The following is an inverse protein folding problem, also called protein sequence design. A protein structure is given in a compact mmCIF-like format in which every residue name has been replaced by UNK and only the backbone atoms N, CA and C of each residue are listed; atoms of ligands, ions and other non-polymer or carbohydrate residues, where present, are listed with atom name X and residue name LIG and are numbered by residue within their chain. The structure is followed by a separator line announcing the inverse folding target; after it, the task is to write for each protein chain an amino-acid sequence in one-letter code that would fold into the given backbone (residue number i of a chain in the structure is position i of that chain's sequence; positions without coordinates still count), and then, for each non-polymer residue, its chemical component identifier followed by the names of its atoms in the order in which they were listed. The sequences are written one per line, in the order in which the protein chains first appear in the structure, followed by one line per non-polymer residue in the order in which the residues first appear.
data_IF_208499278460
#
_entry.id   IF_208499278460
#
_cell.length_a   1.000
_cell.length_b   1.000
_cell.length_c   1.000
_cell.angle_alpha   90.00
_cell.angle_beta   90.00
_cell.angle_gamma   90.00
#
_symmetry.space_group_name_H-M   'P 1'
#
loop_
_entity.id
_entity.type
_entity.pdbx_description
1 polymer ?
#
# COMPACT_ATOMS: atom_id res chain seq x y z
N UNK A 1 7.54 4.95 48.25
CA UNK A 1 7.46 4.19 47.05
C UNK A 1 7.45 4.72 45.60
N UNK A 2 8.22 4.52 44.99
CA UNK A 2 8.44 5.25 43.25
C UNK A 2 7.09 4.64 43.05
N UNK A 3 5.69 6.10 42.31
CA UNK A 3 5.18 5.91 41.55
C UNK A 3 5.60 5.88 40.20
N UNK A 4 5.73 5.19 39.36
CA UNK A 4 5.97 4.99 37.95
C UNK A 4 5.22 5.51 37.19
N UNK A 5 4.90 6.76 37.02
CA UNK A 5 4.25 7.57 36.02
C UNK A 5 4.04 6.87 34.51
N UNK A 6 3.32 5.81 33.90
CA UNK A 6 3.58 5.41 32.92
C UNK A 6 3.28 6.54 31.44
N UNK A 7 4.31 7.31 30.97
CA UNK A 7 4.10 8.18 30.15
C UNK A 7 4.35 7.89 28.97
N UNK A 8 3.80 6.24 28.17
CA UNK A 8 4.00 5.83 27.20
C UNK A 8 2.48 6.50 26.23
N UNK A 9 2.50 6.29 25.07
CA UNK A 9 1.58 6.28 24.36
C UNK A 9 0.78 4.83 24.35
N UNK A 10 -0.27 5.09 23.91
CA UNK A 10 -1.22 3.91 24.34
C UNK A 10 -1.45 3.34 23.00
N UNK A 11 -1.15 2.18 22.77
CA UNK A 11 -1.69 1.50 21.32
C UNK A 11 -2.46 0.38 21.71
N UNK A 12 -3.37 0.59 20.75
CA UNK A 12 -4.95 -0.30 20.56
C UNK A 12 -4.93 -1.10 19.26
N UNK A 13 -4.88 -2.33 19.35
CA UNK A 13 -5.44 -3.35 18.26
C UNK A 13 -7.13 -3.34 17.33
N UNK A 14 -7.13 -2.50 16.37
CA UNK A 14 -8.41 -2.51 16.23
C UNK A 14 -8.66 -2.59 14.58
N UNK A 15 -8.33 -3.85 13.80
CA UNK A 15 -8.49 -4.31 12.13
C UNK A 15 -9.50 -3.96 11.98
N UNK A 16 -9.61 -2.37 11.21
CA UNK A 16 -10.91 -2.53 10.34
C UNK A 16 -11.27 -3.21 9.21
N UNK A 17 -10.62 -4.20 8.67
CA UNK A 17 -11.14 -5.26 8.07
C UNK A 17 -11.24 -4.68 5.79
N UNK A 18 -10.20 -3.43 5.87
CA UNK A 18 -10.64 -2.98 4.59
C UNK A 18 -9.18 -3.09 3.71
N UNK A 19 -8.81 -4.05 3.93
CA UNK A 19 -7.70 -4.73 3.37
C UNK A 19 -6.43 -3.84 2.64
N UNK A 20 -6.22 -3.01 3.72
CA UNK A 20 -5.23 -2.09 3.37
C UNK A 20 -3.81 -2.67 2.39
N UNK A 21 -2.82 -2.51 1.48
CA UNK A 21 -2.00 -2.40 0.89
C UNK A 21 -1.02 -1.33 0.63
N UNK A 22 0.32 -1.75 1.07
CA UNK A 22 1.23 -0.49 0.86
C UNK A 22 1.97 -0.69 -0.61
N UNK A 23 1.79 0.29 -1.76
CA UNK A 23 2.74 0.68 -2.49
C UNK A 23 3.48 1.44 -2.52
N UNK A 24 4.61 0.83 -2.91
CA UNK A 24 6.08 1.73 -3.22
C UNK A 24 6.11 2.70 -4.44
N UNK A 25 6.24 3.65 -4.63
CA UNK A 25 5.96 5.02 -5.24
C UNK A 25 7.59 5.33 -6.37
N UNK A 26 8.04 5.01 -6.82
CA UNK A 26 8.61 5.44 -7.63
C UNK A 26 8.69 7.01 -7.69
N UNK A 27 10.27 7.57 -7.30
CA UNK A 27 10.51 9.03 -7.15
C UNK A 27 9.41 10.22 -8.45
N UNK A 28 9.73 9.33 -9.37
CA UNK A 28 8.81 9.87 -10.86
C UNK A 28 7.13 9.96 -10.61
N UNK A 29 7.22 8.85 -10.04
CA UNK A 29 5.11 9.24 -9.84
C UNK A 29 4.78 9.59 -8.93
N UNK A 30 5.67 9.97 -7.66
CA UNK A 30 5.82 11.03 -6.19
C UNK A 30 5.37 12.18 -6.58
N UNK A 31 7.05 12.61 -7.56
CA UNK A 31 6.77 13.92 -7.69
C UNK A 31 5.74 14.49 -8.50
N UNK A 32 4.85 13.37 -9.43
CA UNK A 32 3.99 13.41 -10.25
C UNK A 32 2.19 14.01 -9.45
N UNK A 33 2.42 13.21 -8.24
CA UNK A 33 1.23 13.21 -7.72
C UNK A 33 0.94 14.28 -6.48
N UNK A 34 2.53 14.52 -6.16
CA UNK A 34 2.80 15.96 -5.34
C UNK A 34 2.27 17.33 -6.28
N UNK A 35 1.79 17.21 -7.39
CA UNK A 35 1.82 18.19 -8.17
C UNK A 35 0.77 18.96 -8.40
N UNK A 36 0.38 20.36 -8.61
CA UNK A 36 -0.84 20.81 -8.80
C UNK A 36 -2.02 20.17 -9.57
N UNK A 37 -1.31 19.32 -10.50
CA UNK A 37 -2.13 18.58 -11.66
C UNK A 37 -1.73 17.13 -11.70
N UNK A 38 -2.17 16.83 -10.39
CA UNK A 38 -2.23 15.71 -9.93
C UNK A 38 -3.17 14.18 -11.16
N UNK A 39 -2.13 13.54 -12.25
CA UNK A 39 -2.96 12.56 -12.95
C UNK A 39 -3.77 11.26 -12.26
N UNK A 40 -4.90 11.04 -13.07
CA UNK A 40 -5.52 9.50 -12.05
C UNK A 40 -4.85 8.87 -12.50
N UNK A 41 -4.67 7.42 -11.62
CA UNK A 41 -3.54 6.17 -11.78
C UNK A 41 -5.43 5.08 -12.00
N UNK A 42 -4.80 4.52 -12.78
CA UNK A 42 -6.04 3.36 -12.94
C UNK A 42 -5.34 2.07 -12.61
N UNK A 43 -6.04 1.65 -11.84
CA UNK A 43 -5.63 -0.47 -11.71
C UNK A 43 -6.54 -1.16 -12.57
N UNK A 44 -5.80 -1.69 -13.90
CA UNK A 44 -6.23 -2.31 -15.55
C UNK A 44 -5.69 -3.85 -15.15
N UNK A 45 -6.64 -4.57 -15.29
CA UNK A 45 -6.07 -5.90 -15.47
C UNK A 45 -6.35 -5.90 -17.20
N UNK A 46 -5.29 -5.99 -18.18
CA UNK A 46 -5.52 -6.60 -19.47
C UNK A 46 -5.81 -7.96 -19.67
N UNK A 47 -6.78 -8.30 -20.66
CA UNK A 47 -6.36 -9.92 -21.06
C UNK A 47 -5.90 -10.72 -21.02
N UNK A 48 -4.63 -10.19 -21.85
CA UNK A 48 -3.28 -11.18 -22.02
C UNK A 48 -2.27 -10.46 -20.97
N UNK A 49 -2.67 -10.44 -19.58
CA UNK A 49 -1.70 -10.15 -18.85
C UNK A 49 -2.36 -10.87 -17.46
N UNK A 50 -1.22 -11.66 -16.94
CA UNK A 50 -1.36 -12.38 -15.52
C UNK A 50 -1.57 -11.82 -14.47
N UNK A 51 -1.05 -10.44 -14.09
CA UNK A 51 -1.66 -9.64 -12.91
C UNK A 51 -2.24 -8.12 -13.42
N UNK A 52 -2.93 -7.40 -12.56
CA UNK A 52 -2.84 -6.34 -12.93
C UNK A 52 -1.64 -5.00 -12.54
N UNK A 53 -1.91 -3.95 -13.26
CA UNK A 53 -1.04 -2.82 -13.68
C UNK A 53 -1.65 -1.65 -13.39
N UNK A 54 -0.41 -0.86 -12.80
CA UNK A 54 -1.43 0.80 -12.77
C UNK A 54 -0.58 1.42 -13.90
N UNK A 55 -1.84 1.96 -14.53
CA UNK A 55 -1.85 3.26 -15.95
C UNK A 55 -2.04 4.36 -15.17
N UNK A 56 -1.12 5.41 -15.21
CA UNK A 56 -0.82 6.94 -15.14
C UNK A 56 -2.10 7.70 -16.25
N UNK A 57 -2.78 8.02 -16.09
CA UNK A 57 -3.45 8.89 -17.26
C UNK A 57 -2.51 9.72 -18.47
N UNK A 58 -2.51 8.76 -19.84
CA UNK A 58 -1.32 9.88 -20.61
C UNK A 58 0.10 9.31 -19.99
N UNK A 59 0.44 8.32 -19.08
CA UNK A 59 1.71 8.52 -19.05
C UNK A 59 1.75 6.85 -19.10
N UNK A 60 3.28 6.41 -17.99
CA UNK A 60 3.80 5.31 -17.77
C UNK A 60 2.88 4.08 -17.61
N UNK A 61 3.10 2.97 -17.94
CA UNK A 61 2.36 1.78 -16.66
C UNK A 61 3.62 0.97 -16.23
N UNK A 62 2.78 0.49 -14.99
CA UNK A 62 3.47 -0.03 -14.04
C UNK A 62 3.49 -1.82 -14.22
N UNK A 63 4.03 -2.44 -13.93
CA UNK A 63 3.61 -4.05 -13.19
C UNK A 63 3.90 -4.04 -11.79
N UNK A 64 2.79 -4.24 -11.09
CA UNK A 64 2.68 -4.76 -9.45
C UNK A 64 3.54 -5.90 -8.92
N UNK A 65 4.45 -5.79 -8.34
CA UNK A 65 4.96 -6.67 -8.08
C UNK A 65 5.20 -6.95 -6.13
N UNK A 66 4.23 -8.03 -5.87
CA UNK A 66 4.62 -8.22 -4.59
C UNK A 66 5.58 -8.68 -3.60
N UNK A 67 6.09 -7.80 -2.88
CA UNK A 67 7.14 -8.50 -2.03
C UNK A 67 7.20 -8.91 -0.70
N UNK A 68 7.10 -9.66 -0.28
CA UNK A 68 6.89 -10.33 1.11
C UNK A 68 8.09 -10.05 2.19
N UNK A 69 7.50 -9.65 3.33
CA UNK A 69 8.55 -9.04 4.01
C UNK A 69 8.46 -10.26 5.53
N UNK A 70 9.57 -10.27 6.16
CA UNK A 70 9.47 -10.98 7.16
C UNK A 70 9.27 -10.21 8.75
N UNK A 71 9.30 -8.81 8.21
CA UNK A 71 8.86 -7.46 9.36
C UNK A 71 7.63 -7.52 9.08
N UNK A 72 6.78 -7.30 10.32
CA UNK A 72 5.52 -6.95 10.67
C UNK A 72 5.42 -4.91 10.23
N UNK A 73 4.58 -5.44 10.09
CA UNK A 73 4.51 -3.14 9.52
C UNK A 73 3.25 -3.25 10.07
N UNK A 74 3.12 -2.08 11.07
CA UNK A 74 1.43 -1.66 11.40
C UNK A 74 1.11 -0.37 11.00
N UNK A 75 0.27 -0.60 10.46
CA UNK A 75 -0.29 0.75 9.79
C UNK A 75 -0.95 1.46 10.73
N UNK A 76 -1.10 2.41 11.33
CA UNK A 76 -1.33 3.34 12.70
C UNK A 76 -2.28 4.27 12.35
N UNK A 77 -3.60 4.86 12.91
CA UNK A 77 -4.11 5.70 12.86
C UNK A 77 -4.15 6.22 14.25
N UNK A 78 -3.92 7.59 14.60
CA UNK A 78 -4.09 8.08 15.81
C UNK A 78 -5.58 7.81 16.19
N UNK A 79 -5.48 7.37 17.39
CA UNK A 79 -7.21 7.94 18.06
C UNK A 79 -7.40 8.96 18.15
N UNK A 80 -8.23 9.72 18.11
CA UNK A 80 -8.95 11.36 18.47
C UNK A 80 -8.95 11.27 19.84
N UNK A 81 -7.91 11.97 20.24
CA UNK A 81 -7.98 13.16 21.35
C UNK A 81 -9.52 14.29 21.03
N UNK A 82 -10.28 13.89 21.33
CA UNK A 82 -11.32 14.64 21.20
C UNK A 82 -11.13 15.90 21.48
N UNK A 83 -11.13 16.74 21.10
CA UNK A 83 -11.42 18.24 21.45
C UNK A 83 -12.72 18.18 22.11
N UNK A 84 -12.68 17.57 23.10
CA UNK A 84 -13.96 17.30 24.39
C UNK A 84 -13.60 18.64 24.99
N UNK A 85 -15.09 19.77 25.07
CA UNK A 85 -14.36 20.90 26.19
C UNK A 85 -13.88 20.21 27.64
N UNK A 86 -13.29 21.07 28.06
CA UNK A 86 -12.70 20.52 29.49
C UNK A 86 -13.99 20.30 29.53
N UNK A 87 -13.97 19.29 30.36
CA UNK A 87 -15.32 18.67 31.61
C UNK A 87 -14.94 19.27 33.19
N UNK A 88 -16.20 20.22 33.13
CA UNK A 88 -16.00 21.09 34.39
C UNK A 88 -15.77 19.93 35.56
N UNK A 89 -16.09 18.76 35.30
CA UNK A 89 -15.51 17.77 36.65
C UNK A 89 -14.23 17.77 36.92
N UNK A 90 -13.52 17.78 37.61
CA UNK A 90 -11.81 17.90 38.29
C UNK A 90 -12.27 16.54 38.42
N UNK A 91 -12.54 15.79 38.31
CA UNK A 91 -12.44 14.11 38.14
C UNK A 91 -12.09 13.44 36.89
N UNK A 92 -12.58 14.18 35.60
CA UNK A 92 -12.41 13.40 34.39
C UNK A 92 -10.58 13.48 34.02
N UNK A 93 -10.04 12.91 34.09
CA UNK A 93 -9.03 12.39 33.51
C UNK A 93 -8.73 12.98 31.72
N UNK A 94 -7.97 13.93 31.86
CA UNK A 94 -7.69 14.00 29.95
C UNK A 94 -7.79 12.91 29.54
N UNK A 95 -8.52 12.27 28.57
CA UNK A 95 -8.28 10.64 27.35
C UNK A 95 -7.12 11.23 26.73
N UNK A 96 -5.93 10.66 27.19
CA UNK A 96 -4.67 10.51 26.53
C UNK A 96 -5.15 10.10 25.45
N UNK A 97 -4.32 10.74 23.99
CA UNK A 97 -4.28 10.60 23.16
C UNK A 97 -3.77 9.30 22.49
N UNK A 98 -3.94 8.19 21.53
CA UNK A 98 -3.22 6.99 21.44
C UNK A 98 -3.28 6.95 19.76
N UNK A 99 -2.76 5.74 19.52
CA UNK A 99 -2.70 5.00 18.50
C UNK A 99 -3.37 3.87 18.18
N UNK A 100 -4.07 3.46 17.23
CA UNK A 100 -4.84 2.14 16.87
C UNK A 100 -4.17 1.59 15.23
N UNK A 101 -3.99 0.45 15.67
CA UNK A 101 -3.70 -0.53 14.96
C UNK A 101 -4.64 -1.04 14.12
N UNK A 102 -4.81 -0.60 12.32
CA UNK A 102 -5.72 -0.66 11.25
C UNK A 102 -5.51 -2.19 10.92
N UNK A 103 -3.71 -2.08 10.27
CA UNK A 103 -3.86 -3.38 9.79
C UNK A 103 -2.52 -4.01 10.16
N UNK A 104 -2.25 -4.91 10.37
CA UNK A 104 -0.73 -6.00 9.97
C UNK A 104 0.03 -5.97 8.86
N UNK A 105 0.51 -5.95 7.81
CA UNK A 105 1.15 -6.07 6.78
C UNK A 105 2.12 -6.78 6.51
N UNK A 106 2.16 -7.91 5.95
CA UNK A 106 3.75 -9.09 5.53
C UNK A 106 3.57 -8.61 4.44
N UNK A 107 3.68 -7.66 3.55
CA UNK A 107 3.77 -7.26 1.99
C UNK A 107 3.71 -6.10 1.62
N UNK A 108 4.53 -5.59 0.59
CA UNK A 108 4.45 -4.43 -0.11
C UNK A 108 4.74 -4.46 -1.55
N UNK A 109 3.87 -4.04 -2.47
CA UNK A 109 3.73 -3.92 -4.08
C UNK A 109 4.41 -2.57 -4.61
N UNK A 110 5.71 -3.27 -5.24
CA UNK A 110 6.34 -2.60 -5.72
C UNK A 110 5.73 -2.09 -7.20
N UNK A 111 6.27 -1.11 -7.40
CA UNK A 111 5.94 -0.59 -9.43
C UNK A 111 7.30 -0.71 -10.10
N UNK A 112 6.88 -1.63 -11.48
CA UNK A 112 7.88 -1.92 -11.98
C UNK A 112 7.22 -1.52 -13.93
N UNK A 113 8.20 -0.16 -14.18
CA UNK A 113 8.13 0.38 -15.38
C UNK A 113 7.80 -0.34 -16.64
N UNK A 114 6.80 -0.96 -17.01
CA UNK A 114 6.73 -1.51 -18.46
C UNK A 114 6.98 -0.90 -19.22
N UNK A 115 8.20 -1.10 -19.99
CA UNK A 115 8.20 -0.62 -21.36
C UNK A 115 6.92 -1.06 -22.36
N UNK A 116 6.57 0.60 -23.21
CA UNK A 116 5.16 0.18 -23.90
C UNK A 116 5.68 -1.47 -24.63
N UNK A 117 4.76 -2.34 -24.95
CA UNK A 117 4.41 -3.39 -25.49
C UNK A 117 4.63 -3.42 -26.91
N UNK A 118 5.97 -3.74 -27.23
CA UNK A 118 6.00 -3.95 -28.68
C UNK A 118 5.35 -5.38 -28.42
N UNK A 119 4.19 -6.31 -29.03
CA UNK A 119 3.47 -7.28 -29.44
C UNK A 119 4.39 -8.23 -29.88
N UNK A 120 5.51 -9.02 -28.68
CA UNK A 120 6.12 -10.04 -28.95
C UNK A 120 5.36 -10.74 -29.89
N UNK A 121 6.09 -10.69 -31.46
CA UNK A 121 5.01 -11.95 -32.39
C UNK A 121 5.20 -13.19 -31.49
N UNK A 122 4.15 -13.94 -31.44
CA UNK A 122 4.63 -15.07 -30.74
C UNK A 122 5.55 -15.86 -31.52
N UNK A 123 6.69 -16.43 -30.70
CA UNK A 123 7.73 -17.32 -31.16
C UNK A 123 7.07 -18.94 -31.42
N UNK A 124 6.24 -18.97 -32.43
CA UNK A 124 6.02 -20.38 -32.61
C UNK A 124 7.24 -21.03 -33.27
N UNK A 125 7.75 -21.34 -31.77
CA UNK A 125 8.66 -22.29 -32.61
C UNK A 125 9.74 -23.15 -31.00
N UNK A 126 8.34 -23.58 -30.17
CA UNK A 126 8.33 -24.71 -29.34
C UNK A 126 7.76 -25.82 -29.64
N UNK A 127 6.74 -25.87 -30.29
CA UNK A 127 5.44 -26.98 -31.12
C UNK A 127 6.63 -28.06 -32.17
N UNK A 128 7.69 -26.93 -33.39
CA UNK A 128 8.12 -27.22 -34.50
C UNK A 128 9.73 -28.51 -33.46
N UNK A 129 9.98 -27.85 -32.85
CA UNK A 129 11.59 -29.05 -32.34
C UNK A 129 11.74 -29.64 -31.70
N UNK A 130 10.34 -30.81 -31.31
CA UNK A 130 9.29 -31.90 -30.70
C UNK A 130 8.55 -32.32 -31.18
N UNK A 131 8.04 -32.52 -32.61
CA UNK A 131 7.40 -32.97 -33.01
C UNK A 131 7.55 -33.87 -34.42
N UNK A 132 8.82 -33.51 -34.90
CA UNK A 132 9.23 -34.37 -35.78
C UNK A 132 10.40 -35.57 -35.74
N UNK A 133 10.12 -36.20 -34.66
CA UNK A 133 10.66 -37.80 -34.47
C UNK A 133 9.70 -38.75 -33.79
N UNK A 134 8.22 -39.17 -34.74
CA UNK A 134 7.62 -40.30 -34.93
C UNK A 134 7.02 -40.64 -35.92
#
# INVERSE_FOLDING_TARGET
MPTQEDTGIPIFSAPDGRGYRLLELPPELESLLDSPTAPVLYLKQPDDATSAQLSVDGGQTYALQQKNTSNALFLLAPTASIDAPPSEDPSDEPTEGGMTILATLHETIELIVQAPTQQQKAKGKWHERFGRNR
#
